data_IF_225743966477
#
_entry.id   IF_225743966477
#
_cell.length_a   1.000
_cell.length_b   1.000
_cell.length_c   1.000
_cell.angle_alpha   90.00
_cell.angle_beta   90.00
_cell.angle_gamma   90.00
#
_symmetry.space_group_name_H-M   'P 1'
#
loop_
_entity.id
_entity.type
_entity.pdbx_description
1 polymer ?
#
# COMPACT_ATOMS: atom_id res chain seq x y z
N UNK A 1 -3.85 -20.54 -43.25
CA UNK A 1 -3.28 -21.18 -41.82
C UNK A 1 -4.45 -19.65 -40.85
N UNK A 2 -5.25 -21.05 -40.20
CA UNK A 2 -6.21 -20.47 -38.89
C UNK A 2 -5.41 -19.37 -37.75
N UNK A 3 -6.07 -18.10 -37.46
CA UNK A 3 -5.35 -17.92 -36.42
C UNK A 3 -5.67 -18.27 -35.03
N UNK A 4 -4.15 -19.02 -34.61
CA UNK A 4 -4.53 -19.93 -33.31
C UNK A 4 -5.40 -18.70 -32.20
N UNK A 5 -6.37 -19.30 -31.63
CA UNK A 5 -7.16 -18.57 -30.66
C UNK A 5 -6.30 -18.54 -29.42
N UNK A 6 -5.88 -17.08 -29.05
CA UNK A 6 -5.10 -16.89 -27.39
C UNK A 6 -6.41 -17.53 -26.60
N UNK A 7 -6.33 -18.53 -25.58
CA UNK A 7 -7.15 -19.06 -24.58
C UNK A 7 -7.21 -17.72 -23.96
N UNK A 8 -8.74 -17.48 -24.03
CA UNK A 8 -9.65 -16.32 -23.27
C UNK A 8 -9.47 -16.09 -21.61
N UNK A 9 -8.02 -16.94 -21.17
CA UNK A 9 -7.57 -16.40 -20.15
C UNK A 9 -6.39 -16.83 -19.56
N UNK A 10 -5.37 -15.57 -19.64
CA UNK A 10 -3.91 -16.08 -19.20
C UNK A 10 -3.56 -16.34 -18.07
N UNK A 11 -2.80 -17.54 -17.35
CA UNK A 11 -3.14 -17.92 -15.74
C UNK A 11 -2.79 -16.87 -15.13
N UNK A 12 -1.74 -15.75 -15.31
CA UNK A 12 -1.67 -14.33 -14.76
C UNK A 12 -2.83 -13.47 -14.73
N UNK A 13 -3.92 -13.63 -15.15
CA UNK A 13 -5.37 -13.15 -14.91
C UNK A 13 -5.98 -13.51 -13.61
N UNK A 14 -6.15 -15.06 -14.37
CA UNK A 14 -6.85 -15.83 -13.05
C UNK A 14 -5.85 -15.51 -11.68
N UNK A 15 -4.93 -15.75 -11.51
CA UNK A 15 -3.98 -15.34 -10.01
C UNK A 15 -4.09 -14.61 -9.93
N UNK A 16 -4.45 -13.07 -10.83
CA UNK A 16 -4.43 -11.81 -10.47
C UNK A 16 -5.51 -11.69 -9.76
N UNK A 17 -6.76 -12.09 -10.59
CA UNK A 17 -8.62 -12.37 -9.80
C UNK A 17 -8.49 -12.93 -8.64
N UNK A 18 -7.86 -14.05 -8.76
CA UNK A 18 -7.87 -15.06 -6.91
C UNK A 18 -7.13 -14.42 -5.94
N UNK A 19 -6.25 -13.14 -6.28
CA UNK A 19 -5.43 -12.87 -5.45
C UNK A 19 -6.56 -11.39 -4.93
N UNK A 20 -6.68 -10.47 -5.70
CA UNK A 20 -7.54 -9.27 -5.48
C UNK A 20 -9.16 -9.88 -5.02
N UNK A 21 -9.68 -10.90 -5.11
CA UNK A 21 -11.00 -11.40 -4.22
C UNK A 21 -10.64 -11.91 -2.77
N UNK A 22 -9.27 -12.26 -3.10
CA UNK A 22 -8.82 -12.89 -1.46
C UNK A 22 -9.03 -11.77 -0.53
N UNK A 23 -7.96 -10.12 -1.36
CA UNK A 23 -7.75 -9.36 -0.67
C UNK A 23 -8.87 -8.62 0.09
N UNK A 24 -10.11 -8.64 -0.79
CA UNK A 24 -11.66 -7.70 -0.78
C UNK A 24 -11.94 -8.62 0.20
N UNK A 25 -12.06 -10.15 0.69
CA UNK A 25 -12.68 -10.72 1.14
C UNK A 25 -11.89 -10.27 2.58
N UNK A 26 -10.82 -10.25 2.56
CA UNK A 26 -9.79 -10.39 3.65
C UNK A 26 -10.31 -8.79 4.21
N UNK A 27 -10.22 -7.79 3.34
CA UNK A 27 -10.55 -6.30 4.14
C UNK A 27 -11.98 -6.03 4.04
N UNK A 28 -12.82 -6.81 3.61
CA UNK A 28 -14.40 -6.91 4.08
C UNK A 28 -14.51 -7.88 5.69
N UNK A 29 -13.81 -8.67 5.47
CA UNK A 29 -13.80 -9.47 7.13
C UNK A 29 -13.27 -8.52 8.57
N UNK A 30 -11.82 -7.89 7.67
CA UNK A 30 -11.23 -7.02 8.87
C UNK A 30 -11.79 -5.86 8.85
N UNK A 31 -12.64 -5.25 8.19
CA UNK A 31 -13.61 -4.23 8.24
C UNK A 31 -14.53 -4.29 9.09
N UNK A 32 -15.56 -5.61 9.16
CA UNK A 32 -16.71 -6.30 9.85
C UNK A 32 -15.90 -6.01 11.33
N UNK A 33 -14.74 -6.79 11.28
CA UNK A 33 -14.11 -6.95 13.14
C UNK A 33 -13.99 -5.72 13.69
N UNK A 34 -13.39 -4.34 12.84
CA UNK A 34 -12.89 -3.10 13.20
C UNK A 34 -14.04 -2.25 13.36
N UNK A 35 -15.52 -2.32 12.85
CA UNK A 35 -16.44 -1.95 12.86
C UNK A 35 -16.98 -2.03 13.96
N UNK A 36 -16.68 -3.68 15.14
CA UNK A 36 -17.70 -4.30 15.99
C UNK A 36 -16.45 -4.22 16.85
N UNK A 37 -15.24 -3.50 17.27
CA UNK A 37 -14.54 -3.74 17.78
C UNK A 37 -13.24 -4.86 18.44
N UNK A 38 -13.75 -5.85 17.48
CA UNK A 38 -13.28 -7.15 17.78
C UNK A 38 -11.74 -7.12 17.51
N UNK A 39 -10.92 -6.19 16.92
CA UNK A 39 -9.72 -6.22 16.76
C UNK A 39 -8.64 -5.37 18.14
N UNK A 40 -9.15 -4.97 18.60
CA UNK A 40 -8.74 -4.66 19.92
C UNK A 40 -7.58 -4.95 20.80
N UNK A 41 -8.27 -6.09 21.44
CA UNK A 41 -6.96 -7.09 21.81
C UNK A 41 -5.86 -7.70 20.94
N UNK A 42 -5.88 -7.73 19.74
CA UNK A 42 -4.90 -7.97 19.07
C UNK A 42 -4.07 -6.34 18.64
N UNK A 43 -4.82 -5.47 18.65
CA UNK A 43 -4.26 -4.67 18.36
C UNK A 43 -3.41 -3.32 19.49
N UNK A 44 -4.31 -3.77 20.65
CA UNK A 44 -3.25 -3.50 21.77
C UNK A 44 -2.15 -4.07 22.00
N UNK A 45 -2.15 -5.55 22.02
CA UNK A 45 -0.79 -6.70 22.18
C UNK A 45 0.12 -6.12 21.14
N UNK A 46 0.28 -6.07 19.75
CA UNK A 46 0.96 -5.93 18.98
C UNK A 46 1.53 -4.59 19.25
N UNK A 47 0.71 -3.66 19.33
CA UNK A 47 1.43 -2.44 19.60
C UNK A 47 2.09 -2.11 20.89
N UNK A 48 2.04 -2.93 21.74
CA UNK A 48 2.64 -2.96 23.06
C UNK A 48 3.65 -3.58 23.10
N UNK A 49 3.99 -4.92 22.59
CA UNK A 49 4.90 -5.57 22.28
C UNK A 49 6.26 -4.91 21.11
N UNK A 50 5.72 -4.12 20.25
CA UNK A 50 6.72 -2.99 19.50
C UNK A 50 7.03 -2.21 20.15
N UNK A 51 6.31 -1.47 21.38
CA UNK A 51 6.67 -0.30 21.94
C UNK A 51 7.71 -0.48 23.09
N UNK A 52 7.55 -2.01 23.89
CA UNK A 52 8.24 -1.95 24.99
C UNK A 52 10.09 -2.45 24.00
N UNK A 53 10.41 -2.51 22.54
CA UNK A 53 11.51 -2.59 22.47
C UNK A 53 12.18 -1.42 21.75
N UNK A 54 11.64 -0.08 22.08
CA UNK A 54 11.58 1.17 21.26
C UNK A 54 12.86 1.38 21.86
N UNK A 55 13.63 2.10 21.29
CA UNK A 55 14.93 3.07 21.27
C UNK A 55 14.99 4.51 21.07
N UNK A 56 15.79 4.82 21.15
CA UNK A 56 15.92 6.54 20.49
C UNK A 56 16.61 6.64 18.81
N UNK A 57 17.32 5.21 18.96
CA UNK A 57 17.93 4.76 17.40
C UNK A 57 16.85 4.59 16.40
N UNK A 58 16.54 3.57 17.36
CA UNK A 58 15.30 2.83 16.33
C UNK A 58 13.94 3.81 15.89
N UNK A 59 13.94 4.66 17.04
CA UNK A 59 12.65 5.87 16.60
C UNK A 59 13.12 7.14 15.51
N UNK A 60 14.38 7.35 15.62
CA UNK A 60 15.12 8.40 14.39
C UNK A 60 14.92 7.32 13.14
N UNK A 61 15.23 6.15 12.85
CA UNK A 61 14.79 5.51 11.81
C UNK A 61 13.61 5.45 11.00
N UNK A 62 12.75 4.76 12.41
CA UNK A 62 11.29 4.43 11.72
C UNK A 62 10.65 6.12 11.80
N UNK A 63 11.12 7.07 11.82
CA UNK A 63 10.43 8.74 11.78
C UNK A 63 10.84 8.95 10.13
N UNK A 64 12.34 8.14 9.81
CA UNK A 64 12.53 8.26 8.66
C UNK A 64 11.98 7.44 7.68
N UNK A 65 11.28 5.89 7.80
CA UNK A 65 10.95 5.31 6.94
C UNK A 65 9.42 6.10 6.80
N UNK A 66 9.01 6.39 8.00
CA UNK A 66 7.72 6.97 8.17
C UNK A 66 7.38 7.74 7.20
N UNK A 67 8.33 8.60 6.86
CA UNK A 67 8.51 10.22 5.96
C UNK A 67 8.34 9.90 4.73
N UNK A 68 9.00 8.41 3.76
CA UNK A 68 8.94 8.22 2.71
C UNK A 68 7.83 7.61 2.53
N UNK A 69 6.65 7.31 3.41
CA UNK A 69 5.21 7.04 3.00
C UNK A 69 4.48 8.30 3.29
N UNK A 70 4.76 9.64 3.84
CA UNK A 70 3.78 10.86 3.18
C UNK A 70 3.73 11.12 2.14
N UNK A 71 2.44 11.54 2.15
CA UNK A 71 1.93 12.15 0.27
C UNK A 71 2.94 13.15 -0.25
N UNK A 72 3.18 13.86 0.53
CA UNK A 72 3.99 15.37 -0.64
C UNK A 72 5.93 14.61 -0.83
N UNK A 73 6.00 13.34 0.00
CA UNK A 73 7.33 12.82 -0.47
C UNK A 73 7.02 12.02 -1.36
N UNK A 74 6.20 11.53 -1.54
CA UNK A 74 5.86 10.61 -2.75
C UNK A 74 5.83 10.94 -3.92
N UNK A 75 4.83 12.38 -3.46
CA UNK A 75 5.10 13.19 -4.88
C UNK A 75 6.40 13.72 -5.31
N UNK A 76 7.45 14.02 -4.45
CA UNK A 76 8.77 14.55 -5.04
C UNK A 76 9.63 12.90 -5.51
N UNK A 77 9.44 11.75 -4.83
CA UNK A 77 10.13 10.45 -5.45
C UNK A 77 8.83 10.29 -6.82
N UNK A 78 7.64 10.39 -6.74
CA UNK A 78 7.18 10.24 -8.00
C UNK A 78 7.81 11.36 -9.62
N UNK A 79 8.10 12.07 -9.05
CA UNK A 79 8.72 13.40 -10.13
C UNK A 79 9.63 12.48 -11.17
N UNK A 80 10.77 11.93 -10.88
CA UNK A 80 12.19 11.39 -11.41
C UNK A 80 11.04 9.79 -11.61
N UNK A 81 10.36 9.14 -11.37
CA UNK A 81 10.07 7.98 -12.42
C UNK A 81 8.87 8.93 -13.61
N UNK A 82 7.97 9.71 -13.27
CA UNK A 82 7.49 10.24 -14.13
C UNK A 82 8.04 10.90 -15.25
N UNK A 83 9.23 11.48 -14.95
CA UNK A 83 10.60 11.83 -15.78
C UNK A 83 11.04 10.97 -16.88
N UNK A 84 11.56 9.85 -15.71
CA UNK A 84 11.72 8.18 -16.54
C UNK A 84 10.72 8.12 -17.81
N UNK A 85 9.60 7.53 -17.12
CA UNK A 85 8.65 7.16 -18.50
C UNK A 85 8.35 8.13 -19.15
N UNK A 86 8.46 9.11 -19.44
CA UNK A 86 8.37 10.10 -19.94
C UNK A 86 9.58 10.26 -21.42
N UNK A 87 10.62 10.30 -20.76
CA UNK A 87 11.44 9.60 -21.29
C UNK A 87 12.13 9.02 -22.33
N UNK A 88 11.29 7.66 -21.60
CA UNK A 88 11.07 6.30 -22.53
C UNK A 88 10.09 6.08 -23.56
N UNK A 89 9.20 7.19 -23.76
CA UNK A 89 8.18 7.48 -24.54
C UNK A 89 6.77 6.43 -23.54
N UNK A 90 6.64 6.38 -22.92
CA UNK A 90 5.92 5.31 -21.88
C UNK A 90 5.14 5.91 -21.24
N UNK A 91 4.12 7.00 -21.89
CA UNK A 91 3.26 7.88 -21.92
C UNK A 91 2.01 6.99 -21.32
N UNK A 92 1.50 6.15 -21.72
CA UNK A 92 0.16 5.22 -21.17
C UNK A 92 1.21 4.79 -19.66
N UNK A 93 2.03 4.54 -19.64
CA UNK A 93 2.53 4.21 -18.15
C UNK A 93 2.34 5.21 -17.22
N UNK A 94 2.19 6.72 -17.37
CA UNK A 94 2.32 8.10 -16.74
C UNK A 94 1.12 7.82 -15.92
N UNK A 95 -0.19 8.26 -17.21
CA UNK A 95 -0.90 8.39 -16.47
C UNK A 95 -1.61 7.10 -15.82
N UNK A 96 -1.71 6.23 -16.24
CA UNK A 96 -1.52 4.32 -15.05
C UNK A 96 -1.09 4.53 -13.83
N UNK A 97 0.44 4.83 -13.63
CA UNK A 97 0.76 5.37 -12.13
C UNK A 97 0.47 6.60 -11.43
N UNK A 98 -0.51 7.54 -12.37
CA UNK A 98 -0.89 8.64 -12.13
C UNK A 98 -2.02 8.41 -10.84
N UNK A 99 -3.28 7.65 -11.84
CA UNK A 99 -4.40 7.14 -11.44
C UNK A 99 -4.07 6.09 -10.68
N UNK A 100 -2.96 4.98 -10.61
CA UNK A 100 -2.73 4.58 -9.66
C UNK A 100 -2.40 5.15 -7.74
N UNK A 101 -1.84 6.31 -7.78
CA UNK A 101 -1.57 6.97 -6.65
C UNK A 101 -2.60 8.14 -6.11
N UNK A 102 -3.05 9.04 -7.54
CA UNK A 102 -4.12 9.22 -6.91
C UNK A 102 -5.43 9.16 -6.95
N UNK A 103 -5.95 8.10 -7.15
CA UNK A 103 -6.92 7.14 -7.00
C UNK A 103 -6.74 6.32 -5.46
N UNK A 104 -5.53 5.95 -5.64
CA UNK A 104 -5.20 5.48 -3.60
C UNK A 104 -5.25 6.19 -2.44
N UNK A 105 -4.48 7.10 -3.02
CA UNK A 105 -5.14 8.29 -1.88
C UNK A 105 -6.69 8.79 -2.09
N UNK A 106 -7.59 9.44 -3.21
CA UNK A 106 -9.16 8.98 -2.64
C UNK A 106 -9.86 8.39 -2.28
N UNK A 107 -8.95 6.20 -2.52
CA UNK A 107 -9.42 5.33 -1.99
C UNK A 107 -9.32 5.75 -0.31
N UNK A 108 -8.28 5.90 0.35
CA UNK A 108 -7.89 6.49 1.40
C UNK A 108 -9.06 6.97 2.45
N UNK A 109 -9.47 8.45 1.58
CA UNK A 109 -10.24 9.29 2.21
C UNK A 109 -11.38 8.59 2.16
N UNK A 110 -12.00 8.36 0.97
CA UNK A 110 -13.74 7.85 1.26
C UNK A 110 -13.81 6.37 2.24
N UNK A 111 -12.73 5.58 2.54
CA UNK A 111 -12.93 4.58 3.37
C UNK A 111 -12.68 5.39 4.81
N UNK A 112 -12.02 6.48 5.26
CA UNK A 112 -11.78 6.97 6.51
C UNK A 112 -13.06 7.52 6.74
N UNK A 113 -14.01 8.10 5.71
CA UNK A 113 -15.22 8.80 5.52
C UNK A 113 -15.98 7.56 5.71
N UNK A 114 -16.42 6.23 5.29
CA UNK A 114 -17.13 4.86 6.26
C UNK A 114 -17.16 4.44 7.37
N UNK A 115 -15.31 4.35 7.82
CA UNK A 115 -15.05 3.54 8.87
C UNK A 115 -15.48 4.57 10.35
N UNK A 116 -14.95 5.79 9.67
CA UNK A 116 -15.19 6.57 11.42
C UNK A 116 -14.28 6.24 12.54
N UNK A 117 -13.17 5.21 12.45
CA UNK A 117 -12.53 4.84 13.13
C UNK A 117 -11.57 5.87 14.25
N UNK A 118 -11.46 5.96 15.89
CA UNK A 118 -10.71 6.90 16.40
C UNK A 118 -9.34 6.55 16.16
N UNK A 119 -8.12 7.24 16.19
CA UNK A 119 -7.04 6.57 16.38
C UNK A 119 -6.29 6.42 17.53
N UNK A 120 -5.55 5.62 17.82
CA UNK A 120 -4.57 5.22 18.97
C UNK A 120 -3.80 6.20 19.35
N UNK A 121 -4.08 6.18 21.01
CA UNK A 121 -2.94 7.53 21.31
C UNK A 121 -1.63 7.21 21.09
N UNK A 122 -0.69 8.43 20.13
CA UNK A 122 0.06 8.08 19.82
C UNK A 122 1.68 7.75 21.14
N UNK A 123 2.85 7.54 20.13
CA UNK A 123 3.98 6.90 21.20
C UNK A 123 5.45 8.36 20.84
N UNK A 124 5.91 8.35 21.80
CA UNK A 124 7.03 9.42 21.75
C UNK A 124 6.46 11.29 21.91
N UNK A 125 5.58 11.66 22.17
CA UNK A 125 4.89 12.51 22.63
C UNK A 125 4.70 13.30 20.85
N UNK A 126 3.87 12.33 20.16
CA UNK A 126 4.17 12.75 18.71
C UNK A 126 2.59 13.55 18.49
N UNK A 127 2.58 14.77 18.04
CA UNK A 127 1.18 15.56 17.69
C UNK A 127 0.36 14.18 17.00
N UNK A 128 -1.12 14.12 17.71
CA UNK A 128 -1.79 13.40 16.67
C UNK A 128 -2.28 13.37 15.48
N UNK A 129 -1.99 12.57 14.42
CA UNK A 129 -2.66 13.24 13.11
C UNK A 129 -4.31 13.46 13.06
N UNK A 130 -4.53 14.36 12.22
CA UNK A 130 -5.79 14.58 11.60
C UNK A 130 -6.50 13.34 11.36
N UNK A 131 -7.66 13.19 11.54
CA UNK A 131 -8.75 12.30 10.62
C UNK A 131 -8.97 10.99 11.42
N UNK A 132 -9.73 10.02 10.62
CA UNK A 132 -9.89 8.74 11.30
C UNK A 132 -8.32 8.12 11.29
N UNK A 133 -8.64 6.98 11.58
CA UNK A 133 -7.53 5.58 11.70
C UNK A 133 -7.25 4.61 10.48
N UNK A 134 -8.64 4.17 10.07
CA UNK A 134 -8.76 3.23 9.47
C UNK A 134 -9.39 3.28 8.01
N UNK A 135 -8.75 2.44 6.81
CA UNK A 135 -7.37 2.61 6.81
C UNK A 135 -6.10 3.37 6.98
N UNK A 136 -5.23 2.73 7.10
CA UNK A 136 -3.59 3.44 7.05
C UNK A 136 -3.71 3.65 5.78
N UNK A 137 -3.24 5.16 5.37
CA UNK A 137 -3.37 5.72 4.35
C UNK A 137 -1.29 5.71 3.84
N UNK A 138 -0.99 6.02 4.83
CA UNK A 138 0.56 5.52 4.45
C UNK A 138 0.53 3.98 3.97
N UNK A 139 0.11 3.22 4.57
CA UNK A 139 0.19 1.57 4.16
C UNK A 139 -0.67 1.53 2.68
N UNK A 140 -1.89 1.68 2.64
CA UNK A 140 -2.45 2.06 1.67
C UNK A 140 -1.69 2.95 0.12
N UNK A 141 -1.47 4.26 0.46
CA UNK A 141 -0.71 4.77 -0.64
C UNK A 141 0.44 4.91 -1.53
N UNK A 142 1.54 4.04 -0.51
CA UNK A 142 2.92 3.21 -0.19
C UNK A 142 2.81 2.22 -0.86
N UNK A 143 1.74 1.21 -0.62
CA UNK A 143 1.71 0.38 -1.35
C UNK A 143 1.15 0.02 -2.99
N UNK A 144 0.13 1.22 -3.01
CA UNK A 144 -0.23 2.14 -4.84
C UNK A 144 1.13 2.30 -5.50
N UNK A 145 2.03 2.92 -4.53
CA UNK A 145 2.84 3.85 -5.32
C UNK A 145 3.74 2.74 -5.33
N UNK A 146 5.04 2.34 -4.42
CA UNK A 146 6.15 1.07 -4.57
C UNK A 146 5.33 0.33 -5.31
N UNK A 147 4.27 -0.57 -5.18
CA UNK A 147 4.08 -1.82 -5.91
C UNK A 147 3.22 -1.31 -7.36
N UNK A 148 2.98 -0.14 -7.06
CA UNK A 148 2.59 0.20 -8.93
C UNK A 148 4.35 0.46 -9.67
N UNK A 149 4.92 1.57 -9.24
CA UNK A 149 5.99 1.28 -9.52
C UNK A 149 7.16 -0.06 -9.93
N UNK A 150 6.52 -0.89 -9.09
CA UNK A 150 7.25 -2.17 -9.61
C UNK A 150 6.76 -3.01 -10.33
N UNK A 151 5.59 -3.24 -10.72
CA UNK A 151 4.76 -3.31 -11.51
C UNK A 151 4.91 -3.01 -12.92
N UNK A 152 5.09 -1.87 -12.96
CA UNK A 152 5.59 -0.91 -13.94
C UNK A 152 6.83 -1.00 -14.61
N UNK A 153 7.67 -1.22 -13.49
CA UNK A 153 9.52 -1.65 -14.25
C UNK A 153 8.81 -3.11 -14.91
N UNK A 154 8.92 -3.77 -13.72
CA UNK A 154 8.95 -5.35 -14.12
C UNK A 154 8.21 -5.91 -15.38
N UNK A 155 7.31 -5.06 -15.74
CA UNK A 155 6.82 -5.70 -16.92
C UNK A 155 7.32 -5.13 -18.02
N UNK A 156 8.43 -4.27 -18.11
CA UNK A 156 9.70 -3.73 -18.75
C UNK A 156 10.85 -4.12 -19.03
N UNK A 157 11.11 -5.33 -18.05
CA UNK A 157 12.76 -6.18 -17.83
C UNK A 157 12.46 -7.47 -18.39
N UNK A 158 13.28 -8.13 -19.48
CA UNK A 158 12.68 -9.70 -19.71
C UNK A 158 14.11 -9.73 -18.71
N UNK A 159 14.80 -9.65 -17.65
CA UNK A 159 15.41 -10.44 -16.96
C UNK A 159 14.75 -10.78 -15.52
N UNK A 160 14.14 -11.80 -15.00
CA UNK A 160 13.90 -12.31 -14.32
C UNK A 160 14.44 -12.17 -12.83
N UNK A 161 15.87 -11.95 -12.63
CA UNK A 161 16.25 -11.27 -11.33
C UNK A 161 16.11 -9.39 -10.94
N UNK A 162 16.45 -8.81 -12.08
CA UNK A 162 15.37 -7.48 -11.77
C UNK A 162 13.96 -7.48 -11.55
N UNK A 163 13.40 -8.21 -12.01
CA UNK A 163 11.40 -8.25 -11.70
C UNK A 163 11.64 -8.71 -10.01
N UNK A 164 12.48 -9.39 -10.06
CA UNK A 164 12.72 -10.37 -8.34
C UNK A 164 12.69 -8.96 -7.50
N UNK A 165 13.64 -8.60 -8.02
CA UNK A 165 14.62 -6.98 -7.56
C UNK A 165 13.83 -6.17 -6.72
N UNK A 166 12.80 -5.64 -8.19
CA UNK A 166 11.69 -4.91 -8.06
C UNK A 166 10.73 -5.27 -7.05
N UNK A 167 10.45 -6.14 -7.23
CA UNK A 167 9.22 -7.00 -5.79
C UNK A 167 9.88 -7.07 -4.45
N UNK A 168 10.81 -7.57 -4.82
CA UNK A 168 11.84 -7.35 -3.61
C UNK A 168 11.51 -6.19 -2.49
N UNK A 169 12.51 -5.17 -3.06
CA UNK A 169 12.58 -3.40 -2.84
C UNK A 169 11.40 -3.35 -2.56
N UNK A 170 9.96 -2.82 -3.13
CA UNK A 170 8.70 -2.45 -3.07
C UNK A 170 8.52 -3.63 -1.83
N UNK A 171 8.54 -4.60 -1.88
CA UNK A 171 7.77 -4.90 -0.44
C UNK A 171 8.40 -5.05 0.79
N UNK A 172 9.97 -4.60 0.87
CA UNK A 172 10.16 -4.66 2.07
C UNK A 172 10.02 -2.69 2.79
N UNK A 173 10.10 -2.46 1.63
CA UNK A 173 10.19 -0.51 1.58
C UNK A 173 8.02 -0.45 2.07
N UNK A 174 7.21 -1.08 1.82
CA UNK A 174 6.00 -0.83 1.64
C UNK A 174 5.77 -1.59 3.04
N UNK A 175 6.54 -2.83 3.71
CA UNK A 175 6.00 -3.21 4.95
C UNK A 175 6.58 -2.44 5.94
N UNK A 176 7.92 -1.89 5.84
CA UNK A 176 8.39 -0.96 6.92
C UNK A 176 7.72 -0.06 6.82
N UNK A 177 7.64 1.08 5.94
CA UNK A 177 6.61 1.64 6.44
C UNK A 177 5.12 1.57 6.80
N UNK A 178 4.71 0.80 6.66
CA UNK A 178 3.37 0.24 7.54
C UNK A 178 3.53 -0.12 8.92
N UNK A 179 5.08 -0.97 8.89
CA UNK A 179 5.29 -1.20 10.22
C UNK A 179 5.78 0.24 11.45
N UNK A 180 6.37 1.28 10.68
CA UNK A 180 7.37 2.25 11.11
C UNK A 180 5.61 3.01 11.82
N UNK A 181 4.45 2.89 11.33
CA UNK A 181 2.98 3.49 11.68
C UNK A 181 2.81 2.99 13.23
N UNK A 182 2.86 1.65 13.25
CA UNK A 182 2.89 0.77 14.18
C UNK A 182 3.71 1.26 15.66
N UNK A 183 4.93 1.08 15.17
CA UNK A 183 6.10 1.62 15.46
C UNK A 183 5.65 3.04 16.54
N UNK A 184 5.75 3.95 15.82
CA UNK A 184 5.05 5.50 16.50
C UNK A 184 3.96 5.65 16.91
N UNK A 185 2.70 4.60 16.97
CA UNK A 185 1.84 4.49 17.82
C UNK A 185 0.81 5.47 16.70
N UNK A 186 0.78 5.68 15.71
CA UNK A 186 -0.18 6.51 14.94
C UNK A 186 -1.40 5.94 14.66
N UNK A 187 -1.12 4.74 14.25
CA UNK A 187 -1.82 3.55 13.27
C UNK A 187 -2.13 2.46 14.61
N UNK A 188 -3.44 1.48 14.05
CA UNK A 188 -3.03 0.10 14.76
C UNK A 188 -2.63 -0.69 13.48
N UNK A 189 -2.70 -1.90 14.31
CA UNK A 189 -1.53 -3.26 12.86
C UNK A 189 -3.01 -3.77 12.04
N UNK A 190 -4.07 -3.28 12.99
CA UNK A 190 -5.60 -3.80 11.85
C UNK A 190 -5.71 -2.83 10.62
N UNK A 191 -5.45 -1.60 10.89
CA UNK A 191 -5.12 -0.22 10.02
C UNK A 191 -4.55 -0.45 8.58
N UNK A 192 -2.97 -1.30 8.76
CA UNK A 192 -2.29 -1.53 8.46
C UNK A 192 -2.49 -2.45 7.41
N UNK A 193 -2.94 -3.55 8.02
CA UNK A 193 -3.24 -4.57 7.25
C UNK A 193 -4.22 -4.44 6.18
N UNK A 194 -5.62 -3.54 6.53
CA UNK A 194 -6.65 -3.32 6.10
C UNK A 194 -6.20 -1.89 4.65
N UNK A 195 -5.40 -1.36 4.64
CA UNK A 195 -4.36 -0.20 3.74
C UNK A 195 -3.83 -1.27 2.73
N UNK A 196 -3.15 -2.32 3.55
CA UNK A 196 -2.34 -3.05 2.07
C UNK A 196 -3.45 -4.40 1.66
N UNK A 197 -4.55 -4.37 2.06
CA UNK A 197 -5.73 -4.92 1.49
C UNK A 197 -6.53 -4.26 0.74
N UNK A 198 -6.32 -3.41 0.99
CA UNK A 198 -7.24 -1.96 -0.07
C UNK A 198 -6.59 -1.52 -1.42
N UNK A 199 -5.28 -1.61 -0.64
CA UNK A 199 -4.26 -1.31 -2.15
C UNK A 199 -3.52 -2.59 -3.17
N UNK A 200 -3.79 -3.69 -2.67
CA UNK A 200 -4.03 -4.86 -3.57
C UNK A 200 -5.22 -4.71 -4.67
N UNK A 201 -6.43 -4.41 -3.93
CA UNK A 201 -7.60 -4.46 -4.65
C UNK A 201 -7.64 -3.33 -5.27
N UNK A 202 -7.18 -2.15 -5.13
CA UNK A 202 -6.97 -1.17 -6.08
C UNK A 202 -6.22 -1.31 -7.33
N UNK A 203 -4.61 -1.90 -7.01
CA UNK A 203 -3.56 -2.03 -7.83
C UNK A 203 -4.43 -3.16 -9.17
N UNK A 204 -5.09 -4.50 -8.63
CA UNK A 204 -5.39 -4.56 -9.66
C UNK A 204 -6.72 -4.25 -10.57
N UNK A 205 -7.32 -3.42 -9.40
CA UNK A 205 -8.58 -3.01 -10.46
C UNK A 205 -7.91 -1.89 -11.40
N UNK A 206 -7.06 -1.00 -11.60
CA UNK A 206 -6.17 -0.85 -12.44
C UNK A 206 -5.43 -1.17 -13.36
N UNK A 207 -4.70 -2.52 -13.05
CA UNK A 207 -4.33 -3.66 -13.69
C UNK A 207 -5.19 -4.32 -14.64
N UNK A 208 -6.79 -4.38 -14.06
CA UNK A 208 -7.43 -5.02 -15.35
C UNK A 208 -8.06 -3.84 -16.48
N UNK A 209 -8.11 -2.47 -16.01
CA UNK A 209 -8.48 -1.84 -16.69
C UNK A 209 -7.57 -0.93 -17.66
N UNK A 210 -6.53 -1.61 -17.54
CA UNK A 210 -5.09 -1.51 -18.74
C UNK A 210 -5.00 -2.43 -20.15
N UNK A 211 -6.09 -3.40 -19.92
CA UNK A 211 -6.42 -4.03 -20.85
C UNK A 211 -7.70 -4.01 -22.37
#
# INVERSE_FOLDING_TARGET
MTPAERPPHSPALVVGLLLAGAALAFFAWLADEVIHGRTQQFDARIRMLVHVHANPALTVVMRGISLIGEPWFLIVLGIPAVVWFVRKGWRRTVYLFAITVAGAEVLDQLLKLVFHRPRPATFFSLTEPMGYSFPSGHALVACAFFGGLAVFAAARTGSRARRCLYYMVSTLLIAAIGFSRIYLGVHYPSDVLGGYAAAVVWLFSVALARR
#
